data_IF_533031388506
#
_entry.id   IF_533031388506
#
_cell.length_a   1.000
_cell.length_b   1.000
_cell.length_c   1.000
_cell.angle_alpha   90.00
_cell.angle_beta   90.00
_cell.angle_gamma   90.00
#
_symmetry.space_group_name_H-M   'P 1'
#
loop_
_entity.id
_entity.type
_entity.pdbx_description
1 polymer ?
#
# COMPACT_ATOMS: atom_id res chain seq x y z
N UNK A 1 22.63 12.10 -3.08
CA UNK A 1 21.56 12.83 -3.58
C UNK A 1 20.85 12.91 -4.94
N UNK A 2 21.59 11.16 -5.50
CA UNK A 2 20.57 11.31 -7.18
C UNK A 2 19.62 10.13 -6.70
N UNK A 3 19.90 8.79 -5.59
CA UNK A 3 18.73 7.94 -5.47
C UNK A 3 17.05 9.21 -5.63
N UNK A 4 17.06 9.86 -4.44
CA UNK A 4 15.71 10.33 -4.55
C UNK A 4 14.81 11.15 -5.33
N UNK A 5 15.90 11.82 -5.99
CA UNK A 5 15.25 12.78 -7.35
C UNK A 5 14.96 11.57 -8.07
N UNK A 6 15.63 11.11 -8.34
CA UNK A 6 14.90 9.36 -9.45
C UNK A 6 14.13 8.49 -8.92
N UNK A 7 13.47 8.58 -7.74
CA UNK A 7 12.24 8.18 -7.04
C UNK A 7 11.51 8.74 -7.33
N UNK A 8 11.41 10.09 -7.10
CA UNK A 8 9.87 11.60 -7.42
C UNK A 8 9.85 11.05 -8.79
N UNK A 9 10.92 11.00 -9.71
CA UNK A 9 10.64 11.73 -11.45
C UNK A 9 10.15 9.86 -11.76
N UNK A 10 10.22 8.87 -11.31
CA UNK A 10 9.92 7.61 -11.89
C UNK A 10 8.44 7.72 -10.96
N UNK A 11 7.89 8.39 -10.22
CA UNK A 11 6.67 8.40 -9.24
C UNK A 11 5.40 9.14 -10.30
N UNK A 12 5.97 10.11 -10.27
CA UNK A 12 5.67 11.43 -11.64
C UNK A 12 5.32 10.70 -13.12
N UNK A 13 6.34 9.86 -13.71
CA UNK A 13 6.08 9.16 -14.93
C UNK A 13 5.19 8.12 -14.97
N UNK A 14 5.22 7.39 -13.80
CA UNK A 14 4.41 6.19 -13.63
C UNK A 14 2.65 6.92 -13.37
N UNK A 15 2.83 8.02 -12.75
CA UNK A 15 1.66 8.33 -12.50
C UNK A 15 0.73 9.12 -13.40
N UNK A 16 0.99 9.39 -14.77
CA UNK A 16 0.85 9.84 -15.72
C UNK A 16 0.50 8.86 -16.82
N UNK A 17 1.26 7.54 -16.64
CA UNK A 17 1.05 6.36 -17.51
C UNK A 17 -0.52 6.01 -16.94
N UNK A 18 -0.54 5.79 -15.86
CA UNK A 18 -1.43 5.01 -14.79
C UNK A 18 -2.50 5.88 -15.05
N UNK A 19 -2.76 7.28 -15.37
CA UNK A 19 -3.52 7.99 -15.98
C UNK A 19 -4.06 7.65 -17.26
N UNK A 20 -3.46 7.71 -18.24
CA UNK A 20 -3.52 7.45 -19.42
C UNK A 20 -4.29 5.77 -19.61
N UNK A 21 -3.74 4.61 -18.80
CA UNK A 21 -4.48 3.62 -18.65
C UNK A 21 -6.19 3.47 -18.33
N UNK A 22 -6.02 4.21 -16.74
CA UNK A 22 -7.23 4.16 -15.97
C UNK A 22 -7.50 5.18 -15.59
N UNK A 23 -8.47 6.36 -16.60
CA UNK A 23 -8.90 8.36 -16.18
C UNK A 23 -8.83 8.43 -14.77
N UNK A 24 -8.49 9.17 -14.22
CA UNK A 24 -8.62 9.71 -13.13
C UNK A 24 -10.01 10.22 -13.00
N UNK A 25 -10.97 10.73 -11.98
CA UNK A 25 -12.34 10.65 -11.48
C UNK A 25 -12.01 12.64 -12.10
N UNK A 26 -13.41 12.96 -12.38
CA UNK A 26 -13.16 14.63 -12.47
C UNK A 26 -13.26 15.30 -10.94
N UNK A 27 -13.63 14.40 -10.21
CA UNK A 27 -13.75 15.31 -8.99
C UNK A 27 -13.07 14.14 -7.32
N UNK A 28 -12.12 13.73 -7.17
CA UNK A 28 -11.09 13.73 -6.25
C UNK A 28 -11.25 13.84 -5.05
N UNK A 29 -11.93 12.51 -4.22
CA UNK A 29 -12.13 13.08 -2.54
C UNK A 29 -10.93 12.25 -1.76
N UNK A 30 -10.62 13.14 -0.53
CA UNK A 30 -9.61 13.09 0.38
C UNK A 30 -8.65 12.72 -0.06
N UNK A 31 -7.51 14.09 -0.65
CA UNK A 31 -7.05 14.58 -1.18
C UNK A 31 -6.40 15.86 -0.27
N UNK A 32 -6.71 16.09 0.88
CA UNK A 32 -6.32 17.11 1.54
C UNK A 32 -5.03 17.55 1.91
N UNK A 33 -4.80 18.45 2.91
CA UNK A 33 -3.24 18.83 3.35
C UNK A 33 -2.33 17.47 4.17
N UNK A 34 -1.39 16.79 3.15
CA UNK A 34 -0.54 16.09 3.84
C UNK A 34 0.19 16.37 5.12
N UNK A 35 0.60 17.81 5.98
CA UNK A 35 1.25 17.98 6.61
C UNK A 35 0.12 17.35 7.52
N UNK A 36 -0.64 17.19 7.69
CA UNK A 36 -1.49 16.46 8.60
C UNK A 36 -0.93 14.90 9.11
N UNK A 37 -0.21 14.51 7.93
CA UNK A 37 -0.19 12.40 8.40
C UNK A 37 1.78 13.05 8.61
N UNK A 38 2.36 14.03 8.51
CA UNK A 38 3.89 14.28 8.69
C UNK A 38 3.17 14.17 11.06
N UNK A 39 2.12 15.53 10.79
CA UNK A 39 1.86 15.77 12.47
C UNK A 39 1.60 14.63 13.28
N UNK A 40 1.26 13.18 12.01
CA UNK A 40 0.43 12.48 13.18
C UNK A 40 1.45 11.86 13.22
N UNK A 41 2.48 10.87 12.50
CA UNK A 41 2.98 10.01 12.20
C UNK A 41 4.35 10.32 12.42
N UNK A 42 4.91 11.38 12.51
CA UNK A 42 6.08 11.79 12.41
C UNK A 42 7.11 11.41 11.67
N UNK A 43 6.90 10.93 10.23
CA UNK A 43 7.47 10.60 9.25
C UNK A 43 7.22 11.08 7.86
N UNK A 44 7.62 11.00 7.07
CA UNK A 44 7.20 11.23 5.58
C UNK A 44 7.10 10.28 4.87
N UNK A 45 5.74 10.16 4.47
CA UNK A 45 5.23 9.38 3.47
C UNK A 45 5.96 9.38 2.10
N UNK A 46 5.79 8.52 0.90
CA UNK A 46 6.14 8.77 -0.30
C UNK A 46 5.52 10.02 -1.21
N UNK A 47 6.41 11.17 -1.44
CA UNK A 47 5.42 12.11 -2.45
C UNK A 47 4.81 11.25 -3.91
N UNK A 48 4.77 10.62 -4.16
CA UNK A 48 4.16 9.59 -4.96
C UNK A 48 2.70 9.33 -4.78
N UNK A 49 2.84 9.15 -3.47
CA UNK A 49 1.22 8.15 -2.87
C UNK A 49 -0.18 9.89 -2.65
N UNK A 50 1.07 11.37 -2.24
CA UNK A 50 0.39 12.03 -2.25
C UNK A 50 -0.31 12.49 -3.70
N UNK A 51 0.97 12.50 -4.51
CA UNK A 51 0.50 13.27 -5.67
C UNK A 51 -0.42 12.29 -6.49
N UNK A 52 -0.31 10.55 -6.21
CA UNK A 52 -1.26 9.18 -6.63
C UNK A 52 -2.71 10.20 -6.29
N UNK A 53 -3.03 10.50 -4.10
CA UNK A 53 -4.26 10.92 -3.79
C UNK A 53 -4.82 12.51 -4.60
N UNK A 54 -4.05 13.37 -4.90
CA UNK A 54 -4.39 14.79 -5.68
C UNK A 54 -5.19 14.52 -6.71
N UNK A 55 -4.69 13.09 -7.02
CA UNK A 55 -5.25 13.02 -9.06
C UNK A 55 -6.90 11.96 -8.81
N UNK A 56 -6.17 10.84 -8.11
CA UNK A 56 -7.11 9.92 -7.88
C UNK A 56 -8.30 10.35 -7.05
N UNK A 57 -7.64 10.80 -5.80
CA UNK A 57 -8.15 10.61 -4.36
C UNK A 57 -8.29 8.79 -3.60
N UNK A 58 -8.90 8.86 -2.84
CA UNK A 58 -9.59 7.42 -1.99
C UNK A 58 -10.31 6.90 -3.09
N UNK A 59 -9.89 5.32 -3.14
CA UNK A 59 -10.97 4.81 -3.79
C UNK A 59 -10.26 3.42 -4.44
N UNK A 60 -10.80 2.66 -5.51
CA UNK A 60 -10.44 1.16 -6.02
C UNK A 60 -10.33 1.82 -7.33
N UNK A 61 -9.22 0.08 -7.78
CA UNK A 61 -9.02 0.10 -8.91
C UNK A 61 -10.25 -0.77 -9.65
N UNK A 62 -10.96 -1.12 -10.49
CA UNK A 62 -11.40 -2.38 -11.06
C UNK A 62 -12.21 -3.42 -9.63
N UNK A 63 -12.59 -2.22 -8.87
CA UNK A 63 -13.44 -3.12 -7.87
C UNK A 63 -12.76 -3.95 -7.06
N UNK A 64 -11.69 -3.47 -7.13
CA UNK A 64 -10.53 -4.56 -6.56
C UNK A 64 -9.21 -4.26 -5.26
N UNK A 65 -8.87 -3.24 -6.15
CA UNK A 65 -7.07 -2.59 -5.47
C UNK A 65 -7.71 -1.23 -5.02
N UNK A 66 -8.12 -1.57 -3.15
CA UNK A 66 -8.27 -0.19 -2.64
C UNK A 66 -6.90 0.57 -2.20
N UNK A 67 -6.81 2.16 -2.61
CA UNK A 67 -6.10 2.80 -1.80
C UNK A 67 -6.19 3.73 -0.76
N UNK A 68 -5.47 2.77 0.32
CA UNK A 68 -6.56 3.91 2.11
C UNK A 68 -6.06 5.53 1.85
N UNK A 69 -6.50 6.17 2.17
CA UNK A 69 -6.26 7.40 2.41
C UNK A 69 -6.48 8.34 4.05
N UNK A 70 -5.51 9.05 4.01
CA UNK A 70 -5.99 9.71 5.21
C UNK A 70 -6.86 10.55 5.55
N UNK A 71 -7.56 11.20 4.73
CA UNK A 71 -8.46 12.15 4.50
C UNK A 71 -9.96 11.95 4.12
N UNK A 72 -10.47 10.59 4.57
CA UNK A 72 -11.46 10.19 4.53
C UNK A 72 -11.83 9.28 5.35
N UNK A 73 -13.83 9.62 5.59
CA UNK A 73 -14.27 9.58 7.34
C UNK A 73 -14.46 7.62 6.43
N UNK A 74 -14.74 7.07 6.17
CA UNK A 74 -14.88 5.93 5.37
C UNK A 74 -13.43 4.56 6.90
N UNK A 75 -14.25 3.91 7.89
CA UNK A 75 -12.87 3.59 8.56
C UNK A 75 -12.47 2.52 7.96
N UNK A 76 -13.08 1.79 7.18
CA UNK A 76 -12.12 0.78 6.32
C UNK A 76 -11.09 1.32 5.42
N UNK A 77 -11.33 2.47 4.48
CA UNK A 77 -10.55 3.08 4.21
C UNK A 77 -9.25 4.02 4.51
N UNK A 78 -9.99 4.36 5.59
CA UNK A 78 -9.22 5.42 6.43
C UNK A 78 -7.51 4.90 6.76
N UNK A 79 -6.60 5.82 6.18
CA UNK A 79 -5.19 5.43 6.33
C UNK A 79 -4.62 5.29 7.55
N UNK A 80 -5.04 6.08 9.09
CA UNK A 80 -5.02 5.92 9.94
C UNK A 80 -5.40 4.93 10.73
N UNK A 81 -6.44 4.37 10.72
CA UNK A 81 -7.44 3.43 11.30
C UNK A 81 -6.80 1.75 11.02
N UNK A 82 -6.58 1.85 9.57
CA UNK A 82 -5.91 0.66 8.89
C UNK A 82 -4.30 0.39 9.20
N UNK A 83 -3.67 1.43 9.60
CA UNK A 83 -2.06 1.42 10.39
C UNK A 83 -2.77 0.21 11.70
N UNK A 84 -3.68 1.14 12.35
CA UNK A 84 -3.78 0.16 13.75
C UNK A 84 -4.40 -1.01 13.65
N UNK A 85 -5.21 -0.99 12.76
CA UNK A 85 -6.41 -2.15 13.00
C UNK A 85 -5.11 -3.66 12.57
N UNK A 86 -4.46 -3.26 10.99
CA UNK A 86 -3.64 -4.46 10.54
C UNK A 86 -2.48 -4.58 11.39
N UNK A 87 -1.60 -3.60 12.42
CA UNK A 87 -0.69 -3.83 13.35
C UNK A 87 -1.23 -4.26 14.73
N UNK A 88 -2.63 -4.15 15.25
CA UNK A 88 -2.96 -5.29 15.99
C UNK A 88 -3.31 -6.62 15.64
N UNK A 89 -4.19 -6.91 14.66
CA UNK A 89 -4.20 -7.81 13.86
C UNK A 89 -3.09 -8.34 13.83
N UNK A 90 -1.98 -8.50 13.54
CA UNK A 90 -0.83 -8.74 13.66
C UNK A 90 0.05 -9.02 14.53
N UNK A 91 -0.51 -8.34 16.15
CA UNK A 91 0.20 -8.48 17.13
C UNK A 91 -0.84 -9.53 17.35
N UNK A 92 -1.74 -9.64 17.50
CA UNK A 92 -2.66 -11.06 17.79
C UNK A 92 -2.32 -12.26 17.54
N UNK A 93 -2.34 -12.39 15.74
CA UNK A 93 -1.68 -13.87 15.49
C UNK A 93 -0.33 -13.31 15.74
N UNK A 94 0.36 -12.76 16.02
CA UNK A 94 2.25 -13.35 16.39
C UNK A 94 1.95 -14.10 18.23
N UNK A 95 1.12 -13.80 18.87
CA UNK A 95 0.80 -14.34 20.58
C UNK A 95 0.14 -15.58 20.02
N UNK A 96 -0.51 -15.48 19.28
CA UNK A 96 -1.38 -16.98 18.92
C UNK A 96 -0.35 -18.03 18.63
N UNK A 97 0.75 -17.88 17.43
CA UNK A 97 1.39 -18.49 16.94
C UNK A 97 2.56 -19.05 18.02
N UNK A 98 3.24 -18.08 18.81
CA UNK A 98 3.72 -17.83 20.16
C UNK A 98 3.31 -19.04 20.76
N UNK A 99 2.00 -18.79 21.21
CA UNK A 99 1.18 -19.95 22.53
C UNK A 99 1.14 -20.88 21.60
N UNK A 100 0.85 -21.48 20.36
CA UNK A 100 0.61 -22.61 19.62
C UNK A 100 2.14 -23.37 18.93
N UNK A 101 3.43 -22.67 19.34
CA UNK A 101 4.33 -23.47 19.33
C UNK A 101 4.64 -23.23 17.82
N UNK A 102 4.37 -22.52 16.96
CA UNK A 102 4.32 -22.95 15.79
C UNK A 102 5.04 -21.87 14.80
N UNK A 103 5.71 -21.23 15.66
CA UNK A 103 7.35 -20.67 15.58
C UNK A 103 8.10 -21.41 14.22
N UNK A 104 7.73 -22.79 14.26
CA UNK A 104 8.79 -23.52 13.40
C UNK A 104 7.90 -23.74 11.68
N UNK A 105 6.89 -23.33 11.75
CA UNK A 105 6.37 -23.47 10.48
C UNK A 105 6.04 -22.74 9.27
N UNK A 106 7.02 -21.21 9.99
CA UNK A 106 7.19 -19.77 9.67
C UNK A 106 8.66 -20.10 8.34
N UNK A 107 9.21 -19.65 7.54
CA UNK A 107 10.61 -19.58 7.06
C UNK A 107 11.85 -18.94 7.42
N UNK A 108 11.38 -18.15 8.62
CA UNK A 108 12.05 -17.31 9.39
C UNK A 108 11.96 -17.12 10.88
N UNK A 109 11.72 -18.36 11.40
CA UNK A 109 11.37 -18.95 12.83
C UNK A 109 10.89 -17.65 13.48
N UNK A 110 10.42 -16.40 13.12
CA UNK A 110 9.57 -15.38 13.64
C UNK A 110 8.19 -15.36 13.38
N UNK A 111 7.77 -16.22 12.68
CA UNK A 111 6.35 -16.08 11.90
C UNK A 111 6.32 -14.68 10.66
N UNK A 112 6.68 -13.95 11.12
CA UNK A 112 6.72 -12.77 9.99
C UNK A 112 8.19 -11.86 10.05
N UNK A 113 8.05 -11.94 8.91
CA UNK A 113 9.75 -11.21 8.24
C UNK A 113 10.21 -9.53 8.80
N UNK A 114 8.91 -8.76 8.90
CA UNK A 114 8.24 -7.71 9.16
C UNK A 114 8.07 -7.07 10.33
N UNK A 115 8.48 -6.05 11.06
CA UNK A 115 7.53 -5.28 12.14
C UNK A 115 6.71 -4.56 11.52
N UNK A 116 5.40 -3.81 12.17
CA UNK A 116 4.79 -2.67 11.96
C UNK A 116 4.98 -1.45 12.45
N UNK A 117 4.66 -0.58 11.56
CA UNK A 117 5.09 1.17 12.60
C UNK A 117 4.14 0.82 13.69
N UNK A 118 4.86 1.09 15.09
CA UNK A 118 5.95 2.01 14.94
C UNK A 118 7.02 2.27 14.92
N UNK A 119 7.29 0.61 15.26
CA UNK A 119 8.83 0.39 15.04
C UNK A 119 9.17 0.66 14.04
N UNK A 120 11.22 0.84 14.49
CA UNK A 120 11.81 1.20 13.43
C UNK A 120 12.04 0.40 12.31
N UNK A 121 11.63 0.92 10.94
CA UNK A 121 11.49 0.34 9.59
C UNK A 121 10.39 -0.39 9.73
N UNK A 122 9.04 -0.27 10.44
CA UNK A 122 7.93 -1.12 10.23
C UNK A 122 7.25 -1.17 8.94
N UNK A 123 6.25 -1.43 8.83
CA UNK A 123 5.62 -1.81 7.39
C UNK A 123 4.46 -0.66 7.63
N UNK A 124 3.89 -0.19 6.44
CA UNK A 124 2.87 1.09 6.47
C UNK A 124 1.86 0.52 5.73
N UNK A 125 1.01 -0.32 6.12
CA UNK A 125 -0.04 -0.07 4.90
C UNK A 125 -0.64 1.23 4.11
N UNK A 126 -0.79 1.14 2.63
CA UNK A 126 -0.94 2.01 1.70
C UNK A 126 -2.56 1.48 1.19
N UNK A 127 -2.73 0.30 1.22
CA UNK A 127 -3.33 -0.29 0.36
C UNK A 127 -4.23 -2.10 0.24
N UNK A 128 -5.26 -2.44 -0.31
CA UNK A 128 -5.53 -3.95 0.10
C UNK A 128 -6.16 -4.85 -1.50
N UNK A 129 -6.11 -5.78 -1.93
CA UNK A 129 -7.15 -6.52 -2.45
C UNK A 129 -8.30 -6.49 -1.91
N UNK A 130 -9.55 -6.17 -2.11
CA UNK A 130 -10.94 -6.70 -0.98
C UNK A 130 -11.07 -7.80 -1.29
N UNK A 131 -11.43 -8.10 0.04
CA UNK A 131 -12.14 -9.59 0.25
C UNK A 131 -10.81 -10.48 -0.16
N UNK A 132 -9.49 -10.70 -0.37
CA UNK A 132 -8.93 -11.56 -0.84
C UNK A 132 -7.41 -11.48 0.32
N UNK A 133 -7.65 -11.10 1.21
CA UNK A 133 -6.44 -10.92 2.45
C UNK A 133 -5.37 -10.44 1.95
N UNK A 134 -4.84 -10.08 0.59
CA UNK A 134 -3.47 -9.40 0.42
C UNK A 134 -3.67 -7.88 0.48
N UNK A 135 -2.71 -7.24 0.86
CA UNK A 135 -2.35 -5.86 1.73
C UNK A 135 -1.14 -5.56 0.91
N UNK A 136 -0.83 -4.65 0.88
CA UNK A 136 0.13 -3.51 0.05
C UNK A 136 0.91 -2.46 1.51
N UNK A 137 1.94 -2.54 1.62
CA UNK A 137 2.45 -1.69 2.68
C UNK A 137 4.12 -0.96 1.97
N UNK A 138 4.26 0.12 2.11
CA UNK A 138 5.81 0.66 2.64
C UNK A 138 6.09 0.26 3.46
N UNK A 139 7.70 -0.02 3.37
CA UNK A 139 8.50 -0.51 3.73
C UNK A 139 9.91 0.72 3.52
N UNK A 140 10.72 1.31 4.42
CA UNK A 140 11.38 2.31 4.57
C UNK A 140 12.37 1.82 4.70
N UNK A 141 13.78 1.99 4.00
CA UNK A 141 14.67 1.72 3.33
C UNK A 141 15.50 3.10 3.40
N UNK A 142 17.12 2.21 2.82
CA UNK A 142 17.98 3.67 3.07
C UNK A 142 17.86 4.62 1.74
N UNK A 143 17.34 4.19 0.69
CA UNK A 143 17.25 4.86 -0.66
C UNK A 143 16.00 6.01 -0.44
N UNK A 144 15.49 5.54 0.31
CA UNK A 144 13.99 6.25 0.02
C UNK A 144 12.74 4.74 0.58
N UNK A 145 11.85 4.13 0.01
CA UNK A 145 10.48 3.55 0.23
C UNK A 145 11.09 2.35 -0.86
N UNK A 146 10.23 1.02 -0.43
CA UNK A 146 9.69 -0.54 -1.26
C UNK A 146 8.32 -0.63 -0.80
N UNK A 147 7.86 -1.00 -1.81
CA UNK A 147 6.50 -1.66 -1.65
C UNK A 147 6.69 -3.02 -1.43
N UNK A 148 6.05 -3.92 -0.01
CA UNK A 148 5.68 -5.13 0.25
C UNK A 148 4.36 -5.41 -0.21
N UNK A 149 3.96 -6.31 -1.25
CA UNK A 149 2.77 -7.24 -1.23
C UNK A 149 3.07 -8.48 -0.26
N UNK A 150 1.67 -8.69 0.41
CA UNK A 150 1.87 -9.58 1.39
C UNK A 150 0.34 -10.32 1.26
N UNK A 151 0.28 -11.38 1.68
CA UNK A 151 -0.91 -12.10 1.55
C UNK A 151 -0.65 -13.68 2.45
N UNK A 152 -0.78 -13.41 3.15
CA UNK A 152 -1.28 -14.53 4.28
C UNK A 152 -0.28 -15.58 4.43
N UNK A 153 0.37 -16.08 3.54
CA UNK A 153 1.31 -17.16 3.43
C UNK A 153 2.66 -16.90 2.79
N UNK A 154 2.45 -15.73 1.98
CA UNK A 154 3.71 -15.39 1.36
C UNK A 154 4.00 -13.68 1.06
N UNK A 155 5.35 -13.38 0.77
CA UNK A 155 5.26 -11.80 0.73
C UNK A 155 6.37 -11.46 -0.79
N UNK A 156 6.19 -10.38 -1.35
CA UNK A 156 7.18 -9.90 -2.06
C UNK A 156 7.54 -8.27 -1.90
N UNK A 157 8.99 -8.41 -1.87
CA UNK A 157 9.30 -6.92 -1.89
C UNK A 157 9.61 -6.70 -3.24
N UNK A 158 8.92 -5.16 -3.87
CA UNK A 158 9.38 -4.58 -5.39
C UNK A 158 10.05 -3.27 -4.57
N UNK A 159 11.10 -3.08 -5.51
CA UNK A 159 12.17 -2.21 -5.68
C UNK A 159 11.38 -0.81 -6.28
N UNK A 160 10.54 -0.17 -6.17
CA UNK A 160 9.49 0.83 -7.06
C UNK A 160 8.50 1.67 -6.28
N UNK A 161 8.48 2.30 -6.76
CA UNK A 161 7.63 3.53 -6.42
C UNK A 161 5.59 2.64 -6.44
N UNK A 162 4.94 3.38 -5.23
CA UNK A 162 3.81 3.30 -5.58
C UNK A 162 2.86 3.24 -6.61
N UNK A 163 2.95 4.38 -7.54
CA UNK A 163 2.02 4.49 -8.50
C UNK A 163 2.94 3.19 -10.05
N UNK A 164 4.51 3.10 -9.54
CA UNK A 164 4.88 2.25 -10.71
C UNK A 164 4.21 0.54 -9.95
N UNK A 165 4.16 0.40 -9.21
CA UNK A 165 3.49 -1.01 -8.71
C UNK A 165 2.23 -0.76 -9.03
N UNK A 166 1.33 0.05 -9.05
CA UNK A 166 -0.11 -0.15 -9.49
C UNK A 166 0.05 0.04 -10.79
N UNK A 167 0.48 0.70 -11.81
CA UNK A 167 1.11 0.58 -13.24
C UNK A 167 0.84 -0.96 -13.50
N UNK A 168 1.67 -2.01 -13.00
CA UNK A 168 2.25 -2.69 -13.40
C UNK A 168 1.83 -3.95 -13.28
N UNK A 169 1.16 -3.72 -12.15
CA UNK A 169 -0.15 -4.90 -11.58
C UNK A 169 -1.26 -4.81 -12.38
N UNK A 170 -1.31 -3.46 -13.06
CA UNK A 170 -3.03 -3.78 -14.27
C UNK A 170 -1.93 -3.57 -15.70
N UNK A 171 -1.03 -3.33 -16.02
CA UNK A 171 -0.17 -3.67 -17.36
C UNK A 171 0.04 -5.33 -17.34
N UNK A 172 0.00 -6.14 -16.19
CA UNK A 172 0.36 -7.60 -16.23
C UNK A 172 1.94 -7.65 -16.08
N UNK A 173 2.66 -6.57 -15.61
CA UNK A 173 4.19 -6.51 -15.81
C UNK A 173 4.57 -7.42 -13.94
N UNK A 174 3.68 -7.61 -13.30
CA UNK A 174 3.86 -8.41 -11.90
C UNK A 174 2.99 -9.57 -11.77
N UNK A 175 3.85 -10.51 -11.49
CA UNK A 175 3.62 -11.98 -10.71
C UNK A 175 3.69 -12.42 -9.67
N UNK A 176 2.66 -11.82 -8.68
CA UNK A 176 2.14 -12.31 -7.71
C UNK A 176 0.71 -13.10 -6.68
N UNK A 177 1.14 -14.31 -6.30
CA UNK A 177 -0.41 -14.75 -5.98
C UNK A 177 -1.30 -14.26 -5.73
N UNK A 178 -1.12 -13.23 -4.78
CA UNK A 178 -2.53 -12.20 -4.16
C UNK A 178 -3.08 -11.28 -5.03
N UNK A 179 -2.51 -11.33 -5.78
CA UNK A 179 -3.30 -10.37 -7.57
C UNK A 179 -3.66 -11.12 -8.73
N UNK A 180 -3.60 -12.54 -8.32
CA UNK A 180 -4.71 -13.47 -9.31
C UNK A 180 -6.29 -12.88 -9.43
N UNK A 181 -6.69 -12.26 -7.91
CA UNK A 181 -7.96 -11.89 -8.39
C UNK A 181 -8.45 -10.89 -9.23
N UNK A 182 -7.46 -9.97 -9.43
CA UNK A 182 -7.87 -8.88 -9.82
C UNK A 182 -8.27 -8.83 -11.37
N UNK A 183 -9.40 -8.65 -11.68
CA UNK A 183 -10.24 -8.22 -12.87
C UNK A 183 -9.76 -7.39 -13.67
N UNK A 184 -8.78 -7.36 -15.13
CA UNK A 184 -8.82 -6.15 -15.96
C UNK A 184 -9.92 -5.76 -16.44
N UNK A 185 -10.75 -6.96 -16.51
CA UNK A 185 -11.71 -6.45 -17.62
C UNK A 185 -12.41 -4.87 -17.26
N UNK A 186 -12.74 -4.27 -18.02
CA UNK A 186 -13.52 -2.95 -17.43
C UNK A 186 -12.90 -2.21 -16.21
N UNK A 187 -11.52 -2.20 -16.46
CA UNK A 187 -10.71 -0.96 -15.22
C UNK A 187 -10.97 0.01 -15.46
N UNK A 188 -11.56 0.52 -13.96
CA UNK A 188 -12.15 2.07 -13.84
C UNK A 188 -11.78 2.62 -12.49
N UNK A 189 -11.64 3.80 -11.90
CA UNK A 189 -11.11 4.05 -10.73
C UNK A 189 -12.76 4.54 -10.19
N UNK A 190 -13.28 4.04 -9.04
CA UNK A 190 -13.90 4.59 -8.53
C UNK A 190 -14.07 5.35 -7.04
N UNK A 191 -13.99 6.14 -6.71
CA UNK A 191 -13.98 6.98 -5.57
C UNK A 191 -14.84 6.06 -4.52
N UNK A 192 -14.61 6.51 -3.55
CA UNK A 192 -15.00 6.33 -2.22
C UNK A 192 -15.21 7.44 -1.55
N UNK A 193 -16.21 7.72 -0.50
CA UNK A 193 -16.78 8.93 0.39
C UNK A 193 -16.40 8.40 1.65
#
# INVERSE_FOLDING_TARGET
YDMGLNYIIQGIMYLEKLIELVPAPANPVGNDDSSIVYKKLGIYLPEDYFNFLHVYGAGMFGNSLEVFSPFIKNPYMNFFNQIVILRDSYNSMKQLWIGLNLSSVFPTGSGYPFDFYPAEGGLIPWGCIEGCGTFFYWKPNYSGWEIVAYNDDEYQVFQMSMTEFIYNVFSSNIDFAGLSEITKKDLCFTTCQ
#
